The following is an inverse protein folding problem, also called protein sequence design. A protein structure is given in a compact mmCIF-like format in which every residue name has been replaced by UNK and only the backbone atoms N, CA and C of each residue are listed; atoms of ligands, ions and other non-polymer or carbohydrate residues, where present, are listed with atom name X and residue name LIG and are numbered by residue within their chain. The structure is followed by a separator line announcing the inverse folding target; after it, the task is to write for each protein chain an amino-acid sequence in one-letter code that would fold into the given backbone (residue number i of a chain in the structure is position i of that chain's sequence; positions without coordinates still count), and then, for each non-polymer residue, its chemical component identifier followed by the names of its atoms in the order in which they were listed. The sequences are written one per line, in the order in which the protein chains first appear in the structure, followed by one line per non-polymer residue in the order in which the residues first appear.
data_IF_545804585508
#
_entry.id   IF_545804585508
#
_cell.length_a   1.000
_cell.length_b   1.000
_cell.length_c   1.000
_cell.angle_alpha   90.00
_cell.angle_beta   90.00
_cell.angle_gamma   90.00
#
_symmetry.space_group_name_H-M   'P 1'
#
loop_
_entity.id
_entity.type
_entity.pdbx_description
1 polymer ?
#
# COMPACT_ATOMS: atom_id res chain seq x y z
N UNK A 1 7.21 -28.29 -10.19
CA UNK A 1 6.94 -29.37 -9.58
C UNK A 1 7.72 -29.19 -8.21
N UNK A 2 8.94 -28.61 -7.93
CA UNK A 2 10.05 -28.70 -7.16
C UNK A 2 9.51 -27.34 -6.30
N UNK A 3 8.67 -26.23 -6.47
CA UNK A 3 8.28 -24.88 -5.66
C UNK A 3 6.62 -26.01 -4.85
N UNK A 4 6.00 -26.53 -5.29
CA UNK A 4 4.59 -27.22 -4.85
C UNK A 4 5.35 -28.36 -4.02
N UNK A 5 6.02 -28.99 -4.14
CA UNK A 5 6.80 -30.19 -2.87
C UNK A 5 7.42 -29.41 -1.91
N UNK A 6 8.16 -28.52 -1.73
CA UNK A 6 8.28 -27.54 -0.85
C UNK A 6 7.90 -26.91 -0.32
N UNK A 7 6.39 -26.39 -1.02
CA UNK A 7 5.28 -25.32 -0.25
C UNK A 7 4.54 -26.63 1.18
N UNK A 8 4.49 -28.01 0.37
CA UNK A 8 3.54 -28.58 1.32
C UNK A 8 4.20 -29.29 2.02
N UNK A 9 6.00 -29.53 2.04
CA UNK A 9 6.43 -29.67 3.65
C UNK A 9 6.16 -28.66 4.55
N UNK A 10 6.08 -27.15 3.89
CA UNK A 10 6.32 -26.50 5.47
C UNK A 10 4.54 -25.91 5.67
N UNK A 11 3.63 -26.38 4.72
CA UNK A 11 2.23 -26.71 4.61
C UNK A 11 1.93 -28.03 6.39
N UNK A 12 2.95 -29.01 6.07
CA UNK A 12 2.83 -30.09 7.17
C UNK A 12 3.80 -29.54 8.13
N UNK A 13 4.48 -28.70 8.45
CA UNK A 13 5.07 -27.92 9.68
C UNK A 13 4.36 -26.85 9.81
N UNK A 14 2.92 -26.94 9.97
CA UNK A 14 2.31 -25.63 10.15
C UNK A 14 3.05 -24.10 10.22
N UNK A 15 3.24 -23.98 8.73
CA UNK A 15 3.87 -22.82 8.15
C UNK A 15 2.22 -22.02 7.86
N UNK A 16 1.74 -20.71 8.56
CA UNK A 16 0.68 -20.34 8.48
C UNK A 16 0.83 -19.53 6.61
N UNK A 17 2.20 -19.09 6.47
CA UNK A 17 2.25 -18.25 5.30
C UNK A 17 2.18 -19.50 4.22
N UNK A 18 2.85 -20.60 4.13
CA UNK A 18 2.42 -21.30 3.46
C UNK A 18 1.24 -22.11 3.64
N UNK A 19 0.37 -22.65 4.48
CA UNK A 19 -0.95 -22.63 4.27
C UNK A 19 -1.41 -21.82 3.45
N UNK A 20 -1.93 -20.99 3.75
CA UNK A 20 -2.17 -19.57 3.24
C UNK A 20 -2.09 -19.78 1.60
N UNK A 21 -0.68 -19.83 1.08
CA UNK A 21 -0.27 -19.98 -0.20
C UNK A 21 -0.66 -21.48 -0.84
N UNK A 22 -0.30 -22.62 -0.42
CA UNK A 22 -1.45 -23.47 -0.74
C UNK A 22 -2.99 -23.57 -1.20
N UNK A 23 -3.98 -23.30 -0.21
CA UNK A 23 -5.30 -22.64 -0.44
C UNK A 23 -5.37 -21.67 -1.75
N UNK A 24 -4.82 -20.69 -2.18
CA UNK A 24 -4.75 -19.87 -3.07
C UNK A 24 -3.78 -20.38 -4.28
N UNK A 25 -3.05 -21.48 -4.47
CA UNK A 25 -2.42 -22.57 -5.80
C UNK A 25 -3.96 -23.25 -5.97
N UNK A 26 -4.83 -23.90 -4.62
CA UNK A 26 -5.88 -24.90 -5.06
C UNK A 26 -6.97 -24.29 -5.89
N UNK A 27 -7.35 -22.70 -4.96
CA UNK A 27 -8.15 -21.89 -6.04
C UNK A 27 -7.60 -21.77 -7.45
N UNK A 28 -6.37 -21.62 -7.75
CA UNK A 28 -6.40 -21.18 -9.25
C UNK A 28 -6.22 -22.49 -10.12
N UNK A 29 -5.77 -23.78 -9.07
CA UNK A 29 -6.43 -25.11 -10.09
C UNK A 29 -7.90 -25.43 -10.04
N UNK A 30 -8.60 -24.90 -9.62
CA UNK A 30 -10.29 -24.92 -9.98
C UNK A 30 -10.53 -25.85 -8.50
N UNK A 31 -9.61 -26.61 -7.47
CA UNK A 31 -10.05 -26.95 -6.55
C UNK A 31 -10.33 -26.23 -5.20
N UNK A 32 -11.99 -25.63 -5.42
CA UNK A 32 -12.08 -24.88 -4.59
C UNK A 32 -12.26 -25.31 -2.85
N UNK A 33 -12.80 -26.64 -2.89
CA UNK A 33 -13.06 -27.31 -1.72
C UNK A 33 -11.61 -27.17 -0.92
N UNK A 34 -10.67 -27.54 -1.84
CA UNK A 34 -9.55 -27.42 -0.68
C UNK A 34 -8.80 -26.29 -0.40
N UNK A 35 -9.04 -25.25 -1.86
CA UNK A 35 -8.79 -23.84 -1.43
C UNK A 35 -9.64 -23.46 0.37
N UNK A 36 -10.40 -23.74 0.35
CA UNK A 36 -11.99 -23.68 1.38
C UNK A 36 -10.49 -23.83 2.83
N UNK A 37 -10.01 -25.30 2.25
CA UNK A 37 -9.90 -25.92 3.81
C UNK A 37 -8.60 -25.43 4.52
N UNK A 38 -7.94 -25.39 3.32
CA UNK A 38 -6.44 -24.53 3.88
C UNK A 38 -6.75 -22.64 3.75
N UNK A 39 -7.46 -21.90 3.10
CA UNK A 39 -8.02 -21.10 3.91
C UNK A 39 -8.51 -20.91 5.47
N UNK A 40 -9.47 -21.55 5.70
CA UNK A 40 -9.96 -22.46 6.90
C UNK A 40 -8.74 -22.51 8.28
N UNK A 41 -7.70 -23.28 7.68
CA UNK A 41 -6.36 -23.47 8.47
C UNK A 41 -5.83 -22.25 8.63
N UNK A 42 -5.81 -21.58 7.31
CA UNK A 42 -4.61 -19.98 7.57
C UNK A 42 -5.89 -19.43 8.46
N UNK A 43 -7.00 -18.70 8.16
CA UNK A 43 -7.60 -18.00 9.29
C UNK A 43 -7.80 -18.09 10.75
N UNK A 44 -8.00 -19.68 11.05
CA UNK A 44 -7.52 -20.53 12.29
C UNK A 44 -6.37 -19.81 12.77
N UNK A 45 -5.18 -19.35 12.27
CA UNK A 45 -3.99 -19.22 12.20
C UNK A 45 -3.71 -17.68 12.73
N UNK A 46 -4.55 -16.66 12.22
CA UNK A 46 -4.68 -15.56 12.21
C UNK A 46 -4.38 -14.47 10.74
N UNK A 47 -4.33 -15.30 9.72
CA UNK A 47 -4.29 -14.60 8.43
C UNK A 47 -5.41 -14.12 8.41
N UNK A 48 -4.93 -12.94 7.85
CA UNK A 48 -6.17 -11.82 7.61
C UNK A 48 -6.26 -12.05 5.79
N UNK A 49 -5.06 -12.29 5.25
CA UNK A 49 -5.63 -12.27 3.58
C UNK A 49 -6.67 -13.74 3.37
N UNK A 50 -6.43 -14.65 4.12
CA UNK A 50 -7.13 -16.03 4.45
C UNK A 50 -8.61 -15.71 4.98
N UNK A 51 -8.79 -15.22 5.96
CA UNK A 51 -9.97 -14.51 6.44
C UNK A 51 -10.35 -13.55 4.93
N UNK A 52 -10.00 -12.49 4.56
CA UNK A 52 -10.68 -12.31 3.43
C UNK A 52 -11.27 -12.98 1.87
N UNK A 53 -10.26 -14.11 1.53
CA UNK A 53 -10.55 -14.69 0.61
C UNK A 53 -11.99 -16.07 1.42
N UNK A 54 -11.42 -16.78 1.89
CA UNK A 54 -12.53 -17.15 2.81
C UNK A 54 -14.03 -16.43 2.58
N UNK A 55 -14.24 -15.15 3.09
CA UNK A 55 -15.52 -14.50 2.93
C UNK A 55 -15.56 -14.55 1.54
N UNK A 56 -15.17 -14.68 0.50
CA UNK A 56 -15.20 -14.31 -0.89
C UNK A 56 -15.96 -15.88 -1.12
N UNK A 57 -15.58 -17.27 -0.82
CA UNK A 57 -15.80 -18.34 -0.89
C UNK A 57 -17.62 -18.63 -0.57
N UNK A 58 -17.36 -17.91 0.96
CA UNK A 58 -18.87 -18.03 1.63
C UNK A 58 -19.85 -17.15 0.69
N UNK A 59 -19.06 -16.07 -0.02
CA UNK A 59 -20.28 -14.72 -1.15
C UNK A 59 -20.57 -15.63 -2.08
N UNK A 60 -20.01 -16.49 -2.85
CA UNK A 60 -19.85 -16.99 -3.95
C UNK A 60 -20.80 -18.05 -4.20
N UNK A 61 -20.38 -19.35 -2.82
CA UNK A 61 -20.53 -20.41 -2.57
C UNK A 61 -19.87 -21.84 -3.47
N UNK A 62 -18.11 -20.96 -3.36
CA UNK A 62 -17.47 -22.05 -4.23
C UNK A 62 -16.83 -22.79 -3.09
N UNK A 63 -16.40 -24.21 -3.72
CA UNK A 63 -16.01 -24.95 -2.59
C UNK A 63 -16.59 -25.01 -1.09
N UNK A 64 -17.41 -24.27 -0.88
CA UNK A 64 -18.45 -24.34 0.46
C UNK A 64 -19.94 -23.66 0.26
N UNK A 65 -20.41 -24.43 1.24
CA UNK A 65 -21.91 -23.72 1.04
C UNK A 65 -22.18 -22.39 0.94
N UNK A 66 -22.94 -21.72 0.52
CA UNK A 66 -23.36 -20.18 0.69
C UNK A 66 -23.45 -19.64 1.52
N UNK A 67 -22.89 -18.98 2.49
CA UNK A 67 -23.30 -18.59 3.75
C UNK A 67 -23.07 -17.07 4.31
N UNK A 68 -23.86 -16.19 4.17
CA UNK A 68 -24.26 -14.50 3.85
C UNK A 68 -23.23 -14.28 5.44
N UNK A 69 -23.98 -15.14 6.50
CA UNK A 69 -23.16 -14.82 7.68
C UNK A 69 -22.15 -15.12 8.08
N UNK A 70 -21.48 -16.15 7.88
CA UNK A 70 -20.10 -16.51 7.51
C UNK A 70 -19.42 -15.40 6.57
N UNK A 71 -19.77 -15.14 5.61
CA UNK A 71 -19.43 -14.03 4.82
C UNK A 71 -19.00 -12.73 5.72
N UNK A 72 -20.58 -12.30 5.82
CA UNK A 72 -19.95 -10.96 6.93
C UNK A 72 -19.28 -10.98 8.48
N UNK A 73 -18.99 -12.36 8.81
CA UNK A 73 -18.05 -12.71 9.71
C UNK A 73 -16.44 -12.65 9.30
N UNK A 74 -16.19 -13.54 8.44
CA UNK A 74 -14.76 -13.08 8.06
C UNK A 74 -14.49 -12.20 7.25
N UNK A 75 -15.27 -11.05 6.62
CA UNK A 75 -15.27 -9.61 6.01
C UNK A 75 -14.61 -9.02 7.37
N UNK A 76 -15.72 -8.94 8.79
CA UNK A 76 -15.26 -8.51 9.89
C UNK A 76 -13.97 -8.86 10.48
N UNK A 77 -13.67 -9.87 10.37
CA UNK A 77 -12.26 -10.36 10.72
C UNK A 77 -10.93 -9.59 10.09
N UNK A 78 -11.09 -9.71 8.37
CA UNK A 78 -10.73 -9.17 7.87
C UNK A 78 -10.37 -7.38 8.09
N UNK A 79 -11.05 -7.25 8.00
CA UNK A 79 -11.45 -5.79 8.10
C UNK A 79 -11.14 -5.16 9.55
N UNK A 80 -11.07 -6.05 10.76
CA UNK A 80 -10.18 -5.45 11.52
C UNK A 80 -8.87 -6.15 12.07
N UNK A 81 -8.20 -6.76 11.19
CA UNK A 81 -6.75 -7.34 10.28
C UNK A 81 -6.59 -6.16 9.57
N UNK A 82 -7.45 -5.24 9.36
CA UNK A 82 -6.33 -3.76 8.05
C UNK A 82 -6.55 -4.50 6.99
N UNK A 83 -7.09 -5.45 6.37
CA UNK A 83 -7.46 -5.75 4.89
C UNK A 83 -8.09 -4.79 4.32
N UNK A 84 -7.85 -3.64 3.32
CA UNK A 84 -8.18 -2.56 2.69
C UNK A 84 -9.41 -3.15 2.04
N UNK A 85 -9.71 -4.04 0.96
CA UNK A 85 -10.53 -4.70 0.41
C UNK A 85 -11.63 -5.18 0.85
N UNK A 86 -11.74 -5.78 2.52
CA UNK A 86 -12.49 -6.21 3.28
C UNK A 86 -13.24 -4.94 3.53
N UNK A 87 -12.32 -4.12 4.19
CA UNK A 87 -12.93 -2.85 5.30
C UNK A 87 -14.00 -1.99 3.72
N UNK A 88 -13.12 -2.06 2.50
CA UNK A 88 -14.58 -1.51 1.18
C UNK A 88 -15.36 -2.62 1.22
N UNK A 89 -15.56 -3.63 1.18
CA UNK A 89 -16.64 -4.46 1.02
C UNK A 89 -17.37 -3.88 1.84
N UNK A 90 -17.19 -3.82 3.42
CA UNK A 90 -18.12 -3.97 4.59
C UNK A 90 -18.67 -2.52 4.34
N UNK A 91 -18.07 -1.50 3.68
CA UNK A 91 -18.72 -0.05 3.75
C UNK A 91 -19.59 -0.19 2.39
N UNK A 92 -19.71 -1.21 1.39
CA UNK A 92 -20.59 -1.51 0.45
C UNK A 92 -22.28 -2.44 1.00
N UNK A 93 -21.48 -2.94 2.09
CA UNK A 93 -22.66 -3.69 3.11
C UNK A 93 -23.53 -2.94 3.66
N UNK A 94 -22.89 -1.99 4.25
CA UNK A 94 -23.33 -1.03 5.20
C UNK A 94 -24.31 -0.33 4.30
N UNK A 95 -23.63 0.32 3.32
CA UNK A 95 -24.56 1.57 2.01
C UNK A 95 -25.57 0.88 1.61
N UNK A 96 -26.00 -0.29 1.62
CA UNK A 96 -27.08 -1.36 0.49
C UNK A 96 -28.29 -1.24 1.86
N UNK A 97 -27.34 -1.58 2.96
CA UNK A 97 -28.53 -1.50 4.22
C UNK A 97 -28.56 0.34 5.08
N UNK A 98 -28.21 0.59 3.89
CA UNK A 98 -28.69 2.25 4.39
C UNK A 98 -28.23 3.26 5.37
N UNK A 99 -26.88 2.19 5.94
CA UNK A 99 -25.83 3.36 6.93
C UNK A 99 -25.03 4.24 6.67
N UNK A 100 -25.75 5.38 6.55
CA UNK A 100 -24.81 6.32 5.45
C UNK A 100 -23.35 6.40 6.58
N UNK A 101 -23.55 6.92 7.27
CA UNK A 101 -22.26 7.31 8.34
C UNK A 101 -21.20 6.30 8.99
N UNK A 102 -21.77 4.95 9.18
CA UNK A 102 -20.87 3.99 9.10
C UNK A 102 -19.98 4.03 8.04
N UNK A 103 -20.75 3.75 6.46
CA UNK A 103 -19.96 3.24 5.46
C UNK A 103 -19.05 4.52 4.90
N UNK A 104 -19.22 5.90 5.56
CA UNK A 104 -18.45 6.77 5.00
C UNK A 104 -17.02 6.54 6.26
N UNK A 105 -17.29 6.19 6.84
CA UNK A 105 -16.12 5.71 8.08
C UNK A 105 -15.40 4.61 7.45
N UNK A 106 -15.86 3.54 6.93
CA UNK A 106 -15.79 2.15 6.37
C UNK A 106 -14.37 2.55 5.20
N UNK A 107 -15.49 3.62 4.29
CA UNK A 107 -14.58 4.17 3.07
C UNK A 107 -13.27 5.05 3.48
N UNK A 108 -13.04 6.26 4.64
CA UNK A 108 -11.92 6.81 4.75
C UNK A 108 -11.48 5.97 5.47
N UNK A 109 -11.16 4.76 6.13
CA UNK A 109 -10.31 3.67 6.50
C UNK A 109 -9.72 3.14 5.53
N UNK A 110 -10.34 2.58 4.76
CA UNK A 110 -9.83 1.59 3.44
C UNK A 110 -9.44 2.95 2.70
N UNK A 111 -9.40 4.29 2.44
CA UNK A 111 -9.05 4.71 1.59
C UNK A 111 -7.34 5.34 2.37
N UNK A 112 -7.46 5.38 3.87
CA UNK A 112 -6.27 5.53 4.17
C UNK A 112 -5.37 4.43 4.25
N UNK A 113 -5.65 3.43 4.28
CA UNK A 113 -4.64 1.99 3.78
C UNK A 113 -4.52 1.60 2.19
N UNK A 114 -4.43 3.17 1.81
CA UNK A 114 -4.39 2.98 0.23
C UNK A 114 -5.11 1.95 -1.06
N UNK A 115 -6.76 1.65 -0.55
CA UNK A 115 -7.46 1.24 -1.12
C UNK A 115 -8.34 2.09 -1.98
N UNK A 116 -7.89 2.63 -3.30
CA UNK A 116 -8.25 3.00 -4.44
C UNK A 116 -9.98 3.19 -5.15
N UNK A 117 -10.77 2.25 -4.97
CA UNK A 117 -11.83 1.73 -4.88
C UNK A 117 -12.79 2.55 -3.77
N UNK A 118 -11.92 2.72 -2.75
CA UNK A 118 -12.65 3.53 -1.37
C UNK A 118 -12.65 5.10 -1.55
N UNK A 119 -11.30 4.89 -2.22
CA UNK A 119 -11.27 6.73 -2.17
C UNK A 119 -12.50 7.03 -3.95
N UNK A 120 -12.68 6.50 -4.37
CA UNK A 120 -13.20 6.71 -5.45
C UNK A 120 -14.89 6.57 -5.05
N UNK A 121 -14.87 5.32 -4.36
CA UNK A 121 -16.59 5.87 -3.73
C UNK A 121 -16.71 6.66 -2.42
N UNK A 122 -15.60 7.28 -1.91
CA UNK A 122 -15.56 8.64 -1.25
C UNK A 122 -15.84 9.78 -2.05
N UNK A 123 -15.02 9.68 -3.12
CA UNK A 123 -15.61 11.06 -3.72
C UNK A 123 -16.86 11.15 -4.20
N UNK A 124 -17.45 9.88 -4.83
CA UNK A 124 -19.40 9.53 -5.10
C UNK A 124 -19.77 10.03 -3.91
N UNK A 125 -19.66 9.75 -2.73
CA UNK A 125 -20.33 10.35 -1.07
C UNK A 125 -20.39 11.21 -1.18
N UNK A 126 -18.94 12.66 -1.45
CA UNK A 126 -18.58 13.46 -1.51
C UNK A 126 -19.54 14.80 -2.23
N UNK A 127 -19.46 13.90 -3.32
CA UNK A 127 -20.86 14.44 -4.19
C UNK A 127 -22.06 14.68 -3.87
N UNK A 128 -22.50 13.67 -2.95
CA UNK A 128 -23.59 13.28 -2.62
C UNK A 128 -24.05 14.17 -1.64
N UNK A 129 -22.92 14.88 -0.72
CA UNK A 129 -23.04 15.98 0.45
C UNK A 129 -22.76 14.89 1.57
N UNK A 130 -22.28 13.92 1.71
CA UNK A 130 -22.45 13.06 2.62
C UNK A 130 -21.29 12.67 3.24
N UNK A 131 -20.27 13.62 3.09
CA UNK A 131 -18.89 13.79 3.08
C UNK A 131 -18.83 15.34 3.40
N UNK A 132 -17.86 15.79 4.51
CA UNK A 132 -17.25 17.03 4.65
C UNK A 132 -16.12 17.59 3.65
N UNK A 133 -15.91 18.59 3.35
CA UNK A 133 -15.14 18.63 2.43
C UNK A 133 -13.41 18.22 3.10
N UNK A 134 -13.63 19.03 4.74
CA UNK A 134 -12.39 19.11 5.20
C UNK A 134 -11.97 17.10 5.89
N UNK A 135 -12.97 16.53 5.92
CA UNK A 135 -12.94 14.59 6.15
C UNK A 135 -12.14 13.92 4.33
N UNK A 136 -13.02 15.03 3.71
CA UNK A 136 -12.51 14.24 2.11
C UNK A 136 -11.06 14.98 1.82
N UNK A 137 -10.93 15.77 1.76
CA UNK A 137 -9.52 16.10 1.73
C UNK A 137 -8.21 15.31 2.67
N UNK A 138 -8.66 15.32 3.86
CA UNK A 138 -7.84 14.34 4.55
C UNK A 138 -7.80 13.05 4.53
N UNK A 139 -8.59 12.53 3.69
CA UNK A 139 -8.82 11.06 3.24
C UNK A 139 -7.97 10.84 2.08
N UNK A 140 -7.80 11.89 1.38
CA UNK A 140 -7.09 11.75 -0.03
C UNK A 140 -5.66 12.22 0.35
N UNK A 141 -5.25 12.79 1.55
CA UNK A 141 -3.82 12.68 1.90
C UNK A 141 -3.29 11.66 2.42
N UNK A 142 -4.03 10.80 3.57
CA UNK A 142 -4.01 9.68 4.00
C UNK A 142 -3.53 8.37 3.00
N UNK A 143 -4.50 8.75 1.84
CA UNK A 143 -4.49 7.68 1.13
C UNK A 143 -2.86 8.09 -0.04
N UNK A 144 -2.40 9.38 -0.28
CA UNK A 144 -1.60 9.26 -0.91
C UNK A 144 -0.33 9.27 -0.29
N UNK A 145 -0.10 9.29 1.35
CA UNK A 145 0.68 9.15 2.17
C UNK A 145 0.91 7.23 2.03
N UNK A 146 -0.10 6.48 2.06
CA UNK A 146 -0.30 5.14 2.05
C UNK A 146 0.25 4.47 0.60
N UNK A 147 -0.03 5.02 -0.68
CA UNK A 147 0.96 4.69 -2.17
C UNK A 147 2.32 5.12 -1.70
N UNK A 148 2.54 6.42 -1.63
CA UNK A 148 4.13 6.87 -1.49
C UNK A 148 4.96 5.96 -0.40
N UNK A 149 4.33 5.59 0.53
CA UNK A 149 4.80 4.53 1.43
C UNK A 149 5.06 2.97 0.81
N UNK A 150 4.31 2.78 0.02
CA UNK A 150 4.37 1.10 -0.73
C UNK A 150 5.41 0.95 -1.94
N UNK A 151 5.65 2.79 -2.54
CA UNK A 151 6.60 2.99 -3.27
C UNK A 151 8.00 2.30 -2.80
N UNK A 152 8.06 3.56 -1.82
CA UNK A 152 9.53 3.09 -1.38
C UNK A 152 10.36 2.27 -1.30
N UNK A 153 9.63 1.33 -0.53
CA UNK A 153 10.30 -0.25 -0.42
C UNK A 153 10.72 -0.69 -1.51
N UNK A 154 9.77 -0.31 -2.30
CA UNK A 154 9.97 -0.98 -3.80
C UNK A 154 11.14 -0.64 -4.69
N UNK A 155 10.98 0.57 -4.84
CA UNK A 155 12.06 1.85 -5.79
C UNK A 155 13.25 1.58 -4.57
N UNK A 156 13.27 1.71 -3.27
CA UNK A 156 14.64 1.45 -2.85
C UNK A 156 15.35 0.15 -2.85
N UNK A 157 14.83 -0.95 -2.97
CA UNK A 157 15.51 -2.21 -3.39
C UNK A 157 15.38 -2.04 -4.72
N UNK A 158 14.92 -2.02 -5.94
CA UNK A 158 15.08 -1.69 -6.71
C UNK A 158 16.28 -0.65 -7.40
N UNK A 159 16.12 0.17 -6.78
CA UNK A 159 17.46 1.38 -6.71
C UNK A 159 18.95 0.73 -6.26
N UNK A 160 18.94 -0.34 -4.92
CA UNK A 160 19.91 -1.46 -4.52
C UNK A 160 20.62 -2.11 -5.60
N UNK A 161 19.53 -2.91 -6.19
CA UNK A 161 19.68 -3.98 -6.60
C UNK A 161 20.67 -3.51 -8.01
N UNK A 162 19.66 -2.70 -8.59
CA UNK A 162 20.52 -1.77 -10.50
C UNK A 162 21.06 -0.94 -9.46
N UNK A 163 21.76 -0.54 -8.70
CA UNK A 163 23.17 0.54 -8.74
C UNK A 163 22.78 1.84 -8.96
N UNK A 164 21.35 2.16 -8.86
CA UNK A 164 21.37 3.44 -9.13
C UNK A 164 21.69 4.29 -7.92
N UNK A 165 22.94 4.82 -7.89
CA UNK A 165 23.77 5.85 -7.42
C UNK A 165 23.04 7.17 -7.77
N UNK A 166 22.01 7.99 -6.70
CA UNK A 166 21.49 8.94 -7.01
C UNK A 166 22.19 10.06 -7.37
N UNK A 167 22.20 9.82 -8.68
CA UNK A 167 22.27 10.99 -9.98
C UNK A 167 20.75 11.90 -9.51
N UNK A 168 21.39 12.90 -8.88
CA UNK A 168 20.00 13.50 -8.31
C UNK A 168 19.21 14.18 -8.97
N UNK A 169 18.41 13.47 -10.14
CA UNK A 169 17.07 13.62 -10.51
C UNK A 169 16.20 14.07 -9.68
N UNK A 170 15.73 15.17 -9.13
CA UNK A 170 14.78 15.59 -8.22
C UNK A 170 13.10 15.42 -9.76
N UNK A 171 12.90 14.45 -10.38
CA UNK A 171 11.59 14.54 -10.55
C UNK A 171 10.04 15.41 -9.61
N UNK A 172 10.53 16.76 -9.47
CA UNK A 172 9.36 17.48 -9.03
C UNK A 172 8.36 17.80 -9.86
N UNK A 173 7.40 16.49 -9.84
CA UNK A 173 5.73 16.87 -10.74
C UNK A 173 5.31 17.64 -10.01
N UNK A 174 5.59 18.78 -9.66
CA UNK A 174 4.69 20.24 -9.76
C UNK A 174 3.80 20.41 -10.29
N UNK A 175 2.69 20.39 -10.77
CA UNK A 175 1.47 21.35 -10.80
C UNK A 175 1.57 23.04 -10.88
N UNK A 176 2.02 23.41 -12.37
CA UNK A 176 1.37 24.70 -13.13
C UNK A 176 2.18 25.69 -12.58
N UNK A 177 2.80 26.60 -13.20
CA UNK A 177 3.01 28.09 -13.65
C UNK A 177 4.58 28.30 -13.57
N UNK A 178 5.30 29.57 -14.47
CA UNK A 178 6.09 29.80 -15.57
C UNK A 178 7.07 30.60 -14.08
N UNK A 179 8.48 30.76 -13.83
CA UNK A 179 9.29 31.65 -14.25
C UNK A 179 10.54 30.91 -14.34
N UNK A 180 12.00 31.25 -14.86
CA UNK A 180 13.43 30.31 -15.12
C UNK A 180 13.64 30.95 -13.87
N UNK A 181 14.57 30.27 -13.47
CA UNK A 181 16.06 30.69 -12.69
C UNK A 181 17.03 29.61 -13.20
N UNK A 182 17.99 29.40 -13.71
CA UNK A 182 19.01 28.46 -14.01
C UNK A 182 20.32 28.96 -13.16
N UNK A 183 20.41 28.49 -11.93
CA UNK A 183 21.33 28.90 -11.44
C UNK A 183 22.43 27.62 -11.77
N UNK A 184 23.52 27.36 -12.75
CA UNK A 184 25.22 26.83 -12.46
C UNK A 184 25.55 27.01 -11.12
N UNK A 185 25.82 25.34 -10.67
CA UNK A 185 26.83 25.70 -9.01
C UNK A 185 28.38 25.51 -9.54
N UNK A 186 28.68 26.46 -10.60
CA UNK A 186 30.43 27.04 -10.73
C UNK A 186 30.25 27.55 -11.91
N UNK A 187 30.16 29.00 -11.39
CA UNK A 187 30.58 30.16 -11.95
C UNK A 187 32.19 30.04 -12.17
N UNK A 188 32.58 30.08 -13.49
CA UNK A 188 33.92 30.35 -13.95
C UNK A 188 33.84 29.49 -15.23
N UNK A 189 33.97 30.41 -16.21
CA UNK A 189 34.92 29.75 -17.91
C UNK A 189 36.14 30.39 -17.38
N UNK A 190 37.37 29.70 -17.81
CA UNK A 190 38.92 29.97 -17.89
C UNK A 190 39.08 30.18 -19.20
N UNK A 191 40.39 31.17 -18.85
CA UNK A 191 40.59 32.41 -19.87
C UNK A 191 40.47 33.39 -20.48
N UNK A 192 41.17 34.38 -19.77
CA UNK A 192 42.36 35.41 -20.35
C UNK A 192 42.75 36.18 -19.12
N UNK A 193 44.05 36.17 -19.48
CA UNK A 193 45.08 36.86 -18.52
C UNK A 193 45.13 38.63 -18.41
N UNK A 194 45.44 38.99 -17.14
CA UNK A 194 46.15 40.15 -17.20
C UNK A 194 45.75 40.17 -15.17
N UNK A 195 46.73 40.19 -14.53
CA UNK A 195 47.06 41.20 -13.42
C UNK A 195 45.99 41.34 -12.39
N UNK A 196 46.21 40.47 -11.03
CA UNK A 196 46.83 41.49 -10.04
C UNK A 196 46.98 40.26 -9.10
N UNK A 197 48.39 40.95 -8.17
CA UNK A 197 49.05 40.39 -7.21
C UNK A 197 48.11 40.42 -5.77
N UNK A 198 48.46 39.49 -5.25
CA UNK A 198 48.84 38.93 -3.74
C UNK A 198 47.80 39.65 -3.26
N UNK A 199 47.21 38.75 -2.06
CA UNK A 199 47.66 38.23 -0.33
C UNK A 199 47.05 36.96 -0.06
N UNK A 200 47.89 36.03 0.09
CA UNK A 200 47.70 34.70 1.30
C UNK A 200 47.81 34.94 2.12
N UNK A 201 47.26 35.26 3.55
CA UNK A 201 47.84 34.86 5.26
C UNK A 201 46.79 34.06 5.40
N UNK A 202 47.62 32.61 5.49
CA UNK A 202 47.18 32.10 6.11
C UNK A 202 47.90 32.22 8.03
N UNK A 203 46.95 32.51 8.90
CA UNK A 203 47.54 32.22 10.26
C UNK A 203 46.47 31.30 11.17
N UNK A 204 47.23 29.91 11.62
CA UNK A 204 46.51 28.87 11.86
C UNK A 204 46.97 28.90 13.70
N UNK A 205 46.34 28.74 14.30
CA UNK A 205 46.52 28.30 15.79
C UNK A 205 45.67 28.67 17.06
N UNK A 206 44.96 27.11 17.06
CA UNK A 206 43.88 27.04 18.20
C UNK A 206 44.72 26.13 18.89
N UNK A 207 45.18 27.00 19.91
CA UNK A 207 45.65 26.21 21.63
C UNK A 207 44.36 26.60 22.73
N UNK A 208 43.74 25.72 23.24
CA UNK A 208 42.67 26.35 24.44
C UNK A 208 43.28 25.25 25.51
N UNK A 209 43.68 25.46 26.19
CA UNK A 209 44.07 25.12 28.11
C UNK A 209 43.28 23.83 28.22
#
# INVERSE_FOLDING_TARGET
MRVKQLLMRRVEANDPAATYQAGVICSKEGDYKGAAAYFTKAAGSGDISAHFDLSGMYREGEGVEKDEKKHLHHLEQAAIGGHPNARHNLAIFEWKSGRTERTVKHFIIAANMGNDESLESLKKCYGMGLVSKEKFAAALRGHQAAVDAMKSPIETKQKRLYGYRDIGIVFRYRQEFSFVCLFSASGIPLHSPQLLRSKIIITNQMHCE
#
